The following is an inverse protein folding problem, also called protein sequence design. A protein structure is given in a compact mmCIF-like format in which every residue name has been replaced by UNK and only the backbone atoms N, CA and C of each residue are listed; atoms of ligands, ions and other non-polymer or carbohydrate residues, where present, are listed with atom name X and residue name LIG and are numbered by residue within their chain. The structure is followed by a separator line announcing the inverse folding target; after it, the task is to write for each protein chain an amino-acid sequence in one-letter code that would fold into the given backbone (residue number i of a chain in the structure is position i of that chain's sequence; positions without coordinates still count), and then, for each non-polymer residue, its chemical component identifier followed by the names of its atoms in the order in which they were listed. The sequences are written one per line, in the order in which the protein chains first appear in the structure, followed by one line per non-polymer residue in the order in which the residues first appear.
data_IF_000059571289
#
_entry.id   IF_000059571289
#
_cell.length_a   1.000
_cell.length_b   1.000
_cell.length_c   1.000
_cell.angle_alpha   90.00
_cell.angle_beta   90.00
_cell.angle_gamma   90.00
#
_symmetry.space_group_name_H-M   'P 1'
#
loop_
_entity.id
_entity.type
_entity.pdbx_description
1 polymer ?
#
# COMPACT_ATOMS: atom_id res chain seq x y z
N UNK A 1 4.91 34.63 0.19
CA UNK A 1 4.65 34.23 1.37
C UNK A 1 4.37 32.71 2.20
N UNK A 2 4.61 32.50 2.51
CA UNK A 2 4.40 31.05 3.45
C UNK A 2 2.93 31.04 3.84
N UNK A 3 1.65 30.27 3.63
CA UNK A 3 0.68 30.59 4.65
C UNK A 3 0.84 30.02 6.23
N UNK A 4 0.06 30.59 7.17
CA UNK A 4 0.37 29.89 8.25
C UNK A 4 1.06 28.42 8.64
N UNK A 5 -0.22 27.59 7.87
CA UNK A 5 0.28 26.24 8.23
C UNK A 5 1.57 25.75 7.38
N UNK A 6 1.56 26.50 6.30
CA UNK A 6 3.42 25.92 5.57
C UNK A 6 4.74 26.26 6.41
N UNK A 7 3.89 27.88 7.14
CA UNK A 7 5.23 27.99 8.21
C UNK A 7 5.40 27.23 9.24
N UNK A 8 4.48 26.72 9.73
CA UNK A 8 4.53 25.57 10.69
C UNK A 8 5.21 24.53 10.46
N UNK A 9 4.62 23.80 9.40
CA UNK A 9 5.48 22.66 8.88
C UNK A 9 7.01 22.66 8.52
N UNK A 10 7.44 24.06 8.04
CA UNK A 10 8.36 24.63 7.74
C UNK A 10 9.48 24.22 9.02
N UNK A 11 8.93 25.27 10.11
CA UNK A 11 8.94 25.10 11.56
C UNK A 11 9.11 23.17 11.98
N UNK A 12 8.45 22.68 11.76
CA UNK A 12 8.41 21.40 12.35
C UNK A 12 9.38 20.52 12.00
N UNK A 13 9.73 20.76 10.36
CA UNK A 13 10.76 20.15 9.67
C UNK A 13 12.69 20.71 9.96
N UNK A 14 12.49 22.09 9.89
CA UNK A 14 13.64 22.44 10.35
C UNK A 14 14.60 21.81 11.29
N UNK A 15 14.53 21.25 12.44
CA UNK A 15 15.41 20.60 13.25
C UNK A 15 16.21 19.29 12.61
N UNK A 16 15.06 18.46 11.71
CA UNK A 16 15.71 17.56 10.86
C UNK A 16 16.10 18.01 10.13
N UNK A 17 16.50 18.82 9.41
CA UNK A 17 16.91 19.40 8.27
C UNK A 17 16.39 19.20 7.02
N UNK A 18 14.81 19.01 7.10
CA UNK A 18 14.00 19.13 6.29
C UNK A 18 13.79 20.20 5.06
N UNK A 19 13.31 20.22 4.06
CA UNK A 19 13.27 21.66 3.11
C UNK A 19 11.87 21.27 2.51
N UNK A 20 10.57 22.60 2.99
CA UNK A 20 9.64 22.30 2.18
C UNK A 20 9.56 23.05 0.75
N UNK A 21 9.57 21.93 -0.42
CA UNK A 21 9.96 22.41 -1.62
C UNK A 21 8.88 22.47 -2.64
N UNK A 22 7.63 21.95 -1.89
CA UNK A 22 5.91 22.41 -3.04
C UNK A 22 5.30 22.35 -1.54
N UNK A 23 4.06 23.18 -2.42
CA UNK A 23 2.75 23.65 -1.45
C UNK A 23 1.98 23.62 -2.21
N UNK A 24 0.43 23.30 -2.68
CA UNK A 24 -0.38 23.94 -3.44
C UNK A 24 -1.48 24.23 -2.02
N UNK A 25 -2.68 25.41 -2.78
CA UNK A 25 -3.51 25.71 -1.98
C UNK A 25 -4.73 25.18 -1.95
N UNK A 26 -6.10 25.09 -1.29
CA UNK A 26 -6.78 24.33 -1.52
C UNK A 26 -7.22 24.90 -2.61
N UNK A 27 -7.68 25.73 -3.52
CA UNK A 27 -8.16 26.67 -4.55
C UNK A 27 -7.50 26.09 -5.84
N UNK A 28 -6.38 25.37 -5.81
CA UNK A 28 -5.82 24.34 -6.68
C UNK A 28 -6.94 22.92 -7.18
N UNK A 29 -7.60 22.69 -6.45
CA UNK A 29 -8.59 21.67 -6.52
C UNK A 29 -9.48 22.02 -7.31
N UNK A 30 -9.65 23.42 -7.39
CA UNK A 30 -11.04 23.99 -7.98
C UNK A 30 -10.70 24.12 -9.58
N UNK A 31 -9.53 23.88 -10.06
CA UNK A 31 -9.01 24.46 -11.41
C UNK A 31 -8.38 23.00 -11.67
N UNK A 32 -8.78 21.87 -11.18
CA UNK A 32 -8.52 20.28 -11.98
C UNK A 32 -6.88 20.33 -12.15
N UNK A 33 -5.92 21.14 -11.12
CA UNK A 33 -4.89 20.73 -10.98
C UNK A 33 -4.13 19.64 -10.53
N UNK A 34 -3.19 18.85 -11.38
CA UNK A 34 -2.36 17.98 -10.52
C UNK A 34 -2.02 18.12 -8.72
N UNK A 35 -2.34 17.72 -7.91
CA UNK A 35 -2.01 18.14 -6.84
C UNK A 35 -1.37 16.63 -6.24
N UNK A 36 -0.63 17.41 -4.66
CA UNK A 36 0.51 16.03 -4.33
C UNK A 36 -0.77 14.48 -3.68
N UNK A 37 -2.17 14.83 -3.50
CA UNK A 37 -2.57 13.27 -3.25
C UNK A 37 -2.93 12.65 -4.66
N UNK A 38 -2.51 13.35 -5.56
CA UNK A 38 -2.82 12.57 -7.10
C UNK A 38 -1.11 11.49 -6.96
N UNK A 39 -0.49 12.04 -6.05
CA UNK A 39 0.85 10.92 -6.39
C UNK A 39 1.21 10.49 -4.75
N UNK A 40 0.52 10.55 -4.48
CA UNK A 40 -0.01 9.37 -3.06
C UNK A 40 -0.73 8.02 -2.93
N UNK A 41 -0.88 7.19 -2.33
CA UNK A 41 -1.58 6.25 -2.29
C UNK A 41 -1.45 5.26 -3.63
N UNK A 42 -2.22 4.48 -4.30
CA UNK A 42 -2.31 3.72 -5.43
C UNK A 42 -2.01 4.16 -6.28
N UNK A 43 -2.31 5.96 -6.96
CA UNK A 43 -1.77 6.47 -8.07
C UNK A 43 -0.44 6.69 -8.33
N UNK A 44 0.64 6.52 -7.05
CA UNK A 44 1.74 6.31 -7.14
C UNK A 44 2.22 5.29 -8.28
N UNK A 45 1.61 4.40 -7.94
CA UNK A 45 1.39 2.68 -8.89
C UNK A 45 0.89 3.06 -10.26
N UNK A 46 0.20 3.77 -10.12
CA UNK A 46 -0.88 4.04 -11.64
C UNK A 46 0.61 5.16 -12.56
N UNK A 47 1.10 6.00 -11.67
CA UNK A 47 1.90 6.86 -13.11
C UNK A 47 3.38 6.12 -13.06
N UNK A 48 3.76 4.91 -11.93
CA UNK A 48 4.81 4.37 -12.02
C UNK A 48 4.55 3.12 -13.80
N UNK A 49 3.61 2.45 -13.29
CA UNK A 49 2.91 1.96 -14.50
C UNK A 49 2.44 2.18 -15.90
N UNK A 50 1.88 3.47 -15.84
CA UNK A 50 1.99 4.61 -17.02
C UNK A 50 3.75 4.78 -17.58
N UNK A 51 4.66 4.87 -17.10
CA UNK A 51 6.08 5.02 -17.33
C UNK A 51 6.31 3.62 -17.73
N UNK A 52 6.35 2.25 -17.26
CA UNK A 52 6.81 1.68 -17.69
C UNK A 52 5.97 0.41 -16.48
N UNK A 53 5.29 -0.45 -17.82
CA UNK A 53 4.36 -1.70 -17.43
C UNK A 53 5.25 -2.85 -16.85
N UNK A 54 6.09 -2.69 -16.34
CA UNK A 54 6.67 -3.82 -15.54
C UNK A 54 6.59 -3.21 -14.41
N UNK A 55 6.49 -2.49 -13.72
CA UNK A 55 5.78 -1.96 -12.14
C UNK A 55 4.41 -2.94 -11.88
N UNK A 56 4.91 -3.48 -10.64
CA UNK A 56 3.71 -3.75 -10.07
C UNK A 56 4.00 -3.40 -8.62
N UNK A 57 2.87 -3.56 -7.27
CA UNK A 57 3.06 -3.20 -6.10
C UNK A 57 2.74 -4.25 -5.34
N UNK A 58 3.35 -4.33 -3.85
CA UNK A 58 2.86 -4.93 -2.72
C UNK A 58 1.88 -4.28 -1.55
N UNK A 59 1.34 -4.35 -1.24
CA UNK A 59 0.84 -3.80 0.25
C UNK A 59 1.57 -4.07 1.58
N UNK A 60 1.98 -3.51 2.00
CA UNK A 60 3.05 -4.13 3.09
C UNK A 60 2.39 -3.03 4.20
N UNK A 61 3.00 -3.84 5.51
CA UNK A 61 2.85 -2.77 6.96
C UNK A 61 4.29 -3.11 7.44
N UNK A 62 4.56 -2.19 7.89
CA UNK A 62 6.09 -2.16 8.46
C UNK A 62 6.10 -2.05 9.84
N UNK A 63 7.32 -2.86 10.78
CA UNK A 63 6.95 -2.76 11.55
C UNK A 63 7.49 -1.05 12.42
N UNK A 64 6.52 -0.49 13.06
CA UNK A 64 6.79 1.00 13.31
C UNK A 64 8.37 1.11 13.96
N UNK A 65 8.52 0.28 14.80
CA UNK A 65 9.73 0.54 15.88
C UNK A 65 11.47 -0.08 14.65
N UNK A 66 10.95 -0.38 13.15
CA UNK A 66 11.89 -1.61 12.76
C UNK A 66 12.29 -0.99 11.32
N UNK A 67 10.86 -0.23 10.97
CA UNK A 67 10.87 0.27 9.43
C UNK A 67 12.23 0.58 8.66
N UNK A 68 12.82 1.38 9.15
CA UNK A 68 14.27 1.75 8.81
C UNK A 68 15.57 0.74 8.74
N UNK A 69 15.45 -0.32 9.36
CA UNK A 69 16.01 -1.39 9.16
C UNK A 69 15.71 -2.24 8.19
N UNK A 70 14.02 -2.40 8.20
CA UNK A 70 13.55 -3.10 7.00
C UNK A 70 13.82 -2.86 5.72
N UNK A 71 13.79 -1.40 5.50
CA UNK A 71 13.69 -0.76 4.32
C UNK A 71 15.26 -0.74 3.91
N UNK A 72 16.20 -0.79 4.90
CA UNK A 72 17.49 -0.81 4.64
C UNK A 72 18.15 -2.72 4.15
N UNK A 73 17.25 -3.57 5.01
CA UNK A 73 17.07 -5.01 4.03
C UNK A 73 16.53 -5.60 2.54
N UNK A 74 15.41 -4.68 2.40
CA UNK A 74 14.97 -4.82 0.88
C UNK A 74 15.62 -3.98 0.15
N UNK A 75 16.53 -3.09 0.06
CA UNK A 75 17.01 -2.31 -0.65
C UNK A 75 18.20 -2.50 -0.35
N UNK A 76 18.94 -3.37 0.46
CA UNK A 76 19.97 -4.43 0.37
C UNK A 76 19.35 -5.58 -1.01
N UNK A 77 18.96 -6.03 -0.62
CA UNK A 77 18.36 -7.36 -1.69
C UNK A 77 17.83 -7.09 -2.93
N UNK A 78 17.20 -5.73 -2.64
CA UNK A 78 16.42 -5.64 -4.64
C UNK A 78 16.65 -4.52 -5.34
N UNK A 79 17.43 -3.84 -4.30
CA UNK A 79 18.24 -3.00 -5.17
C UNK A 79 17.58 -2.01 -5.83
N UNK A 80 17.20 -1.71 -7.53
CA UNK A 80 16.56 -0.94 -8.34
C UNK A 80 15.16 -1.73 -8.60
N UNK A 81 15.20 -2.56 -8.33
CA UNK A 81 13.33 -3.73 -8.73
C UNK A 81 12.60 -3.54 -7.29
N UNK A 82 13.07 -2.88 -6.69
CA UNK A 82 11.75 -2.53 -5.57
C UNK A 82 12.45 -0.91 -5.23
N UNK A 83 11.47 -0.14 -5.34
CA UNK A 83 11.10 1.27 -4.71
C UNK A 83 10.41 1.68 -3.25
N UNK A 84 10.71 1.92 -2.37
CA UNK A 84 9.72 1.85 -1.28
C UNK A 84 8.75 3.43 -1.73
N UNK A 85 7.68 2.74 -0.88
CA UNK A 85 6.62 4.43 -0.92
C UNK A 85 5.76 3.83 0.51
N UNK A 86 6.12 4.85 1.24
CA UNK A 86 5.45 4.97 2.13
C UNK A 86 4.18 5.67 2.85
N UNK A 87 3.15 5.12 3.19
CA UNK A 87 2.18 5.68 3.59
C UNK A 87 1.61 5.70 4.62
N UNK A 88 1.48 6.84 5.99
CA UNK A 88 1.64 6.84 7.44
C UNK A 88 -0.10 6.61 8.29
N UNK A 89 -0.05 5.32 8.29
CA UNK A 89 -1.57 5.55 9.06
C UNK A 89 -1.59 5.15 10.57
N UNK A 90 -2.66 5.84 10.91
CA UNK A 90 -2.92 6.13 12.99
C UNK A 90 -4.07 4.77 12.92
N UNK A 91 -3.80 3.77 13.46
CA UNK A 91 -4.43 2.70 14.12
C UNK A 91 -4.40 2.55 15.87
N UNK A 92 -5.78 2.43 15.96
CA UNK A 92 -6.06 2.67 17.75
C UNK A 92 -4.35 3.39 18.64
N UNK A 93 -4.85 4.58 18.14
CA UNK A 93 -3.71 5.65 18.92
C UNK A 93 -2.40 5.20 18.55
N UNK A 94 -1.76 4.70 17.50
CA UNK A 94 -0.62 4.15 17.26
C UNK A 94 0.08 4.40 15.66
N UNK A 95 0.71 5.43 15.33
CA UNK A 95 0.93 5.25 13.92
C UNK A 95 1.86 4.28 13.26
N UNK A 96 1.34 3.67 12.25
CA UNK A 96 2.15 2.64 11.42
C UNK A 96 2.88 2.91 10.04
N UNK A 97 3.85 2.62 9.69
CA UNK A 97 4.26 2.74 8.21
C UNK A 97 3.73 1.90 7.78
N UNK A 98 3.04 2.05 6.55
CA UNK A 98 1.99 1.11 5.50
C UNK A 98 2.82 1.41 4.08
N UNK A 99 3.24 0.36 3.19
CA UNK A 99 3.57 0.25 2.11
C UNK A 99 2.81 -0.06 1.09
N UNK A 100 2.94 0.93 -0.21
CA UNK A 100 2.58 0.51 -1.51
C UNK A 100 3.84 0.49 -2.33
N UNK A 101 4.90 -0.81 -1.89
CA UNK A 101 6.07 -0.49 -2.69
C UNK A 101 5.85 -0.97 -4.19
N UNK A 102 6.68 -0.53 -4.90
CA UNK A 102 6.99 -0.71 -6.17
C UNK A 102 7.86 -1.74 -6.68
N UNK A 103 7.28 -3.06 -7.58
CA UNK A 103 8.00 -4.08 -7.63
C UNK A 103 8.43 -4.15 -9.08
N UNK A 104 9.35 -4.48 -9.59
CA UNK A 104 9.90 -4.50 -11.00
C UNK A 104 9.44 -6.25 -11.10
N UNK A 105 8.25 -6.37 -11.85
CA UNK A 105 7.96 -8.05 -12.02
C UNK A 105 8.78 -8.13 -13.10
N UNK A 106 9.31 -9.48 -12.92
CA UNK A 106 10.25 -10.32 -13.73
C UNK A 106 9.20 -11.67 -13.68
N UNK A 107 8.82 -12.39 -12.83
CA UNK A 107 8.52 -13.57 -12.69
C UNK A 107 7.38 -13.73 -11.58
N UNK A 108 6.65 -15.16 -11.38
CA UNK A 108 5.60 -15.47 -10.24
C UNK A 108 6.48 -15.36 -8.89
N UNK A 109 7.62 -16.22 -9.76
CA UNK A 109 7.95 -16.71 -8.28
C UNK A 109 9.12 -16.11 -7.43
N UNK A 110 9.36 -14.64 -7.93
CA UNK A 110 10.39 -13.79 -7.84
C UNK A 110 9.47 -13.31 -7.19
N UNK A 111 8.06 -12.44 -7.26
CA UNK A 111 7.25 -11.44 -6.48
C UNK A 111 7.41 -12.58 -5.26
N UNK A 112 6.63 -13.99 -5.22
CA UNK A 112 6.18 -14.88 -3.86
C UNK A 112 7.67 -14.87 -3.40
N UNK A 113 8.54 -15.11 -3.57
CA UNK A 113 9.72 -14.79 -2.84
C UNK A 113 10.39 -13.87 -2.36
N UNK A 114 9.71 -12.68 -2.79
CA UNK A 114 10.08 -11.35 -1.76
C UNK A 114 8.61 -10.70 -1.23
N UNK A 115 7.46 -11.91 -1.30
CA UNK A 115 6.73 -11.33 -0.24
C UNK A 115 7.48 -12.31 0.88
N UNK A 116 7.82 -14.01 0.55
CA UNK A 116 8.22 -14.63 1.73
C UNK A 116 9.16 -13.56 2.39
N UNK A 117 9.96 -13.12 1.35
CA UNK A 117 11.58 -12.12 2.58
C UNK A 117 10.72 -11.35 3.38
N UNK A 118 9.66 -10.61 3.15
CA UNK A 118 9.14 -9.50 3.72
C UNK A 118 8.81 -9.94 5.09
N UNK A 119 7.77 -11.27 4.93
CA UNK A 119 7.35 -11.96 6.06
C UNK A 119 8.66 -12.34 6.70
N UNK A 120 9.55 -12.77 6.50
CA UNK A 120 11.18 -13.20 7.01
C UNK A 120 11.32 -11.92 7.94
N UNK A 121 11.34 -10.79 7.90
CA UNK A 121 11.88 -10.47 8.25
C UNK A 121 11.14 -8.69 9.03
N UNK A 122 9.26 -9.21 8.98
CA UNK A 122 8.96 -8.96 9.87
C UNK A 122 7.52 -7.85 9.47
N UNK A 123 7.49 -7.77 8.01
CA UNK A 123 6.99 -7.44 7.39
C UNK A 123 5.63 -7.77 7.14
N UNK A 124 4.65 -7.10 7.49
CA UNK A 124 3.55 -8.02 7.03
C UNK A 124 2.69 -7.66 5.71
N UNK A 125 2.33 -8.58 4.46
CA UNK A 125 1.56 -8.21 3.57
C UNK A 125 0.64 -8.50 3.48
N UNK A 126 -0.35 -7.44 2.60
CA UNK A 126 -1.85 -8.10 2.35
C UNK A 126 -1.42 -8.37 0.88
N UNK A 127 -1.54 -9.90 0.18
CA UNK A 127 -1.46 -10.02 -0.81
C UNK A 127 -2.16 -9.36 -2.21
N UNK A 128 -2.15 -8.28 -3.34
CA UNK A 128 -2.56 -7.52 -3.96
C UNK A 128 -2.26 -8.50 -5.56
N UNK A 129 -2.26 -9.30 -5.21
CA UNK A 129 -1.84 -10.48 -6.57
C UNK A 129 -2.56 -11.36 -6.62
N UNK A 130 -3.88 -11.48 -5.49
CA UNK A 130 -4.93 -12.72 -5.70
C UNK A 130 -6.28 -11.75 -5.68
N UNK A 131 -7.33 -12.14 -6.64
CA UNK A 131 -8.44 -12.04 -6.71
C UNK A 131 -9.55 -12.87 -5.59
N UNK A 132 -8.83 -13.70 -4.45
CA UNK A 132 -9.74 -14.25 -3.70
C UNK A 132 -9.91 -13.78 -2.33
N UNK A 133 -10.70 -13.22 -2.30
CA UNK A 133 -10.97 -12.57 -0.81
C UNK A 133 -10.00 -13.16 0.56
N UNK A 134 -10.84 -14.40 0.56
CA UNK A 134 -9.92 -15.38 1.62
C UNK A 134 -8.71 -16.42 1.56
N UNK A 135 -8.02 -15.35 0.48
CA UNK A 135 -6.87 -15.27 0.59
C UNK A 135 -5.67 -14.10 0.91
N UNK A 136 -6.49 -12.99 1.31
CA UNK A 136 -5.84 -11.98 1.94
C UNK A 136 -5.76 -12.40 3.21
N UNK A 137 -4.82 -11.64 4.09
CA UNK A 137 -4.70 -11.96 5.54
C UNK A 137 -5.95 -11.03 6.30
N UNK A 138 -6.72 -10.06 5.98
CA UNK A 138 -7.80 -9.25 6.29
C UNK A 138 -8.84 -9.48 5.85
N UNK A 139 -9.23 -10.74 5.73
CA UNK A 139 -10.59 -11.38 5.47
C UNK A 139 -11.19 -11.74 6.70
N UNK A 140 -12.16 -11.94 6.94
CA UNK A 140 -13.39 -11.36 8.22
C UNK A 140 -13.68 -13.37 8.98
N UNK A 141 -13.38 -14.31 7.92
CA UNK A 141 -13.84 -15.58 8.57
C UNK A 141 -14.89 -15.84 8.07
N UNK A 142 -15.64 -16.65 9.20
CA UNK A 142 -16.64 -17.26 9.16
C UNK A 142 -17.80 -16.25 9.48
N UNK A 143 -17.57 -15.33 9.77
CA UNK A 143 -18.90 -14.14 9.96
C UNK A 143 -19.24 -13.66 8.65
N UNK A 144 -18.10 -13.90 7.76
CA UNK A 144 -18.71 -13.30 6.10
C UNK A 144 -19.20 -14.07 5.69
N UNK A 145 -18.50 -15.66 5.91
CA UNK A 145 -19.45 -16.45 5.34
C UNK A 145 -20.92 -16.88 5.86
N UNK A 146 -21.27 -16.42 6.74
CA UNK A 146 -22.89 -16.70 7.56
C UNK A 146 -23.37 -15.54 7.05
N UNK A 147 -22.85 -14.53 6.58
CA UNK A 147 -23.60 -13.17 6.20
C UNK A 147 -23.81 -13.55 4.45
N UNK A 148 -23.14 -14.01 3.88
CA UNK A 148 -23.13 -14.22 2.36
C UNK A 148 -24.49 -15.62 2.38
N UNK A 149 -24.14 -16.25 3.44
CA UNK A 149 -25.23 -17.33 3.08
C UNK A 149 -26.74 -16.85 3.83
N UNK A 150 -26.55 -16.25 4.67
CA UNK A 150 -28.25 -14.96 4.49
C UNK A 150 -28.38 -14.19 3.37
N UNK A 151 -27.61 -13.14 2.86
CA UNK A 151 -28.08 -12.02 2.21
C UNK A 151 -27.79 -12.22 0.65
N UNK A 152 -27.16 -13.59 0.11
CA UNK A 152 -26.92 -14.00 -1.16
C UNK A 152 -27.00 -15.65 -1.19
N UNK A 153 -28.50 -15.73 -1.14
CA UNK A 153 -28.89 -17.41 -0.94
C UNK A 153 -28.82 -17.73 -2.77
N UNK A 154 -28.38 -17.07 -3.15
CA UNK A 154 -29.11 -17.93 -5.14
C UNK A 154 -27.48 -17.62 -5.38
N UNK A 155 -26.11 -17.13 -4.84
CA UNK A 155 -24.49 -17.24 -4.75
C UNK A 155 -24.56 -16.12 -6.18
N UNK A 156 -25.60 -14.94 -6.21
CA UNK A 156 -25.18 -14.07 -7.81
C UNK A 156 -24.72 -12.68 -7.55
N UNK A 157 -24.28 -12.42 -6.22
CA UNK A 157 -23.45 -11.85 -5.54
C UNK A 157 -21.77 -11.47 -5.48
N UNK A 158 -21.20 -11.68 -7.06
CA UNK A 158 -19.51 -11.58 -7.23
C UNK A 158 -19.24 -12.66 -6.88
N UNK A 159 -19.86 -13.97 -7.77
CA UNK A 159 -18.94 -15.46 -7.82
C UNK A 159 -17.24 -15.57 -7.97
N UNK A 160 -17.05 -16.37 -7.34
CA UNK A 160 -15.69 -16.58 -8.23
C UNK A 160 -15.11 -15.69 -7.13
N UNK A 161 -14.92 -15.04 -6.18
CA UNK A 161 -14.69 -14.60 -5.48
C UNK A 161 -13.80 -14.75 -3.73
N UNK A 162 -14.80 -16.05 -3.63
CA UNK A 162 -14.42 -16.73 -2.51
C UNK A 162 -13.84 -18.10 -2.58
N UNK A 163 -12.78 -18.92 -2.30
CA UNK A 163 -11.97 -20.11 -2.97
C UNK A 163 -12.84 -21.01 -2.02
N UNK A 164 -13.39 -20.78 -0.81
CA UNK A 164 -14.51 -21.55 0.24
C UNK A 164 -15.36 -21.86 -0.91
N UNK A 165 -15.84 -21.10 -1.69
CA UNK A 165 -16.79 -21.28 -2.19
C UNK A 165 -17.47 -21.86 -4.03
N UNK A 166 -15.65 -21.35 -4.53
CA UNK A 166 -15.94 -22.25 -5.88
C UNK A 166 -15.34 -23.39 -5.86
N UNK A 167 -14.58 -24.11 -4.76
CA UNK A 167 -14.39 -25.14 -4.86
C UNK A 167 -15.82 -26.37 -4.02
N UNK A 168 -17.33 -25.78 -4.41
CA UNK A 168 -17.93 -26.62 -3.56
C UNK A 168 -18.31 -27.78 -4.70
N UNK A 169 -18.38 -28.74 -4.78
CA UNK A 169 -18.21 -30.31 -5.67
C UNK A 169 -19.39 -29.83 -6.61
#
# INVERSE_FOLDING_TARGET
MLTVGQEEVQRLVNPYGGILHWSSGPEEYLNGALLLSDFSWNHTTLWAMRADKRWTYLQDQFDPDRVFEQLKLRKARYGADLLEHIEFMKFQGRMYPQGLSLVRFHSKEQLWELMAYCEEIGIWNANPHTHFLDEDVRWNGQPLLDAKAEWDPASLLNPGHLKRLSEAP
#
